data_IF_591527512121
#
_entry.id   IF_591527512121
#
_cell.length_a   1.000
_cell.length_b   1.000
_cell.length_c   1.000
_cell.angle_alpha   90.00
_cell.angle_beta   90.00
_cell.angle_gamma   90.00
#
_symmetry.space_group_name_H-M   'P 1'
#
loop_
_entity.id
_entity.type
_entity.pdbx_description
1 polymer ?
#
# COMPACT_ATOMS: atom_id res chain seq x y z
N UNK A 1 21.81 -0.47 18.12
CA UNK A 1 20.81 -1.58 19.01
C UNK A 1 19.63 -0.74 18.80
N UNK A 2 19.40 0.65 19.57
CA UNK A 2 17.96 1.29 19.53
C UNK A 2 16.97 1.39 17.95
N UNK A 3 17.80 1.30 17.26
CA UNK A 3 17.03 2.01 15.72
C UNK A 3 16.62 0.59 15.03
N UNK A 4 17.26 -0.43 15.20
CA UNK A 4 16.91 -1.80 14.64
C UNK A 4 15.64 -2.39 15.11
N UNK A 5 15.78 -2.55 16.64
CA UNK A 5 14.41 -2.43 17.36
C UNK A 5 13.48 -1.86 17.20
N UNK A 6 13.73 -0.44 16.46
CA UNK A 6 11.99 0.69 16.23
C UNK A 6 11.58 0.62 14.96
N UNK A 7 12.81 0.17 14.53
CA UNK A 7 12.48 -0.51 12.61
C UNK A 7 11.44 -1.53 12.74
N UNK A 8 11.60 -2.53 12.87
CA UNK A 8 11.55 -3.47 12.97
C UNK A 8 9.41 -3.74 14.03
N UNK A 9 9.59 -2.94 14.77
CA UNK A 9 8.38 -2.63 15.39
C UNK A 9 7.20 -1.77 14.04
N UNK A 10 7.62 -0.92 13.41
CA UNK A 10 7.22 -0.47 12.53
C UNK A 10 5.85 -1.25 11.53
N UNK A 11 6.21 -2.09 10.43
CA UNK A 11 5.12 -2.52 10.27
C UNK A 11 4.53 -3.43 11.02
N UNK A 12 4.78 -4.24 12.27
CA UNK A 12 3.72 -4.85 13.02
C UNK A 12 2.63 -4.14 13.61
N UNK A 13 3.70 -2.88 13.88
CA UNK A 13 2.35 -2.11 14.75
C UNK A 13 0.93 -1.68 13.51
N UNK A 14 1.58 -1.43 12.29
CA UNK A 14 0.52 -0.92 11.50
C UNK A 14 -0.45 -1.92 11.06
N UNK A 15 0.37 -3.14 10.86
CA UNK A 15 -0.56 -4.57 10.62
C UNK A 15 -1.33 -4.66 12.16
N UNK A 16 -1.17 -4.27 13.10
CA UNK A 16 -2.09 -4.70 14.28
C UNK A 16 -3.24 -3.51 14.23
N UNK A 17 -2.98 -2.25 13.84
CA UNK A 17 -3.75 -1.22 13.57
C UNK A 17 -4.90 -1.36 12.32
N UNK A 18 -3.87 -1.84 11.40
CA UNK A 18 -4.85 -2.10 9.89
C UNK A 18 -5.92 -3.23 10.49
N UNK A 19 -5.99 -4.19 11.39
CA UNK A 19 -6.27 -5.14 11.84
C UNK A 19 -7.73 -5.13 12.50
N UNK A 20 -7.47 -4.14 13.46
CA UNK A 20 -8.46 -3.23 13.91
C UNK A 20 -9.28 -2.80 13.74
N UNK A 21 -9.01 -1.79 12.49
CA UNK A 21 -9.62 -1.18 11.80
C UNK A 21 -10.18 -1.92 10.51
N UNK A 22 -9.81 -2.60 10.29
CA UNK A 22 -10.75 -3.90 9.52
C UNK A 22 -11.95 -4.69 10.27
N UNK A 23 -11.14 -4.69 11.29
CA UNK A 23 -12.33 -5.64 12.42
C UNK A 23 -13.50 -4.63 12.27
N UNK A 24 -12.84 -3.64 13.01
CA UNK A 24 -14.13 -2.12 13.41
C UNK A 24 -15.12 -2.00 12.60
N UNK A 25 -14.38 -1.80 11.40
CA UNK A 25 -15.60 -1.39 9.96
C UNK A 25 -16.28 -3.01 9.98
N UNK A 26 -15.61 -4.27 9.88
CA UNK A 26 -16.59 -5.32 10.07
C UNK A 26 -17.82 -5.14 10.81
N UNK A 27 -17.36 -4.87 12.33
CA UNK A 27 -18.85 -5.11 13.33
C UNK A 27 -19.87 -3.86 12.70
N UNK A 28 -19.00 -2.62 12.40
CA UNK A 28 -19.75 -1.52 11.66
C UNK A 28 -20.91 -1.60 11.16
N UNK A 29 -20.43 -2.64 9.75
CA UNK A 29 -21.26 -3.25 8.65
C UNK A 29 -22.44 -4.16 9.48
N UNK A 30 -21.62 -5.19 10.27
CA UNK A 30 -22.74 -6.21 10.89
C UNK A 30 -23.62 -5.14 11.85
N UNK A 31 -23.71 -4.20 12.38
CA UNK A 31 -24.50 -3.89 13.52
C UNK A 31 -25.63 -2.19 13.21
N UNK A 32 -24.68 -2.04 12.65
CA UNK A 32 -25.01 -0.33 12.13
C UNK A 32 -25.75 0.01 11.00
N UNK A 33 -26.04 -1.14 10.36
CA UNK A 33 -26.67 -0.95 8.69
C UNK A 33 -28.31 -0.94 8.87
N UNK A 34 -28.73 0.37 7.80
CA UNK A 34 -29.99 0.76 7.73
C UNK A 34 -31.04 -0.30 7.04
N UNK A 35 -32.12 0.34 7.27
CA UNK A 35 -33.06 -0.67 5.92
C UNK A 35 -32.28 -0.19 4.77
N UNK A 36 -31.85 0.34 3.80
CA UNK A 36 -31.30 0.65 3.15
C UNK A 36 -30.07 0.18 2.95
N UNK A 37 -29.48 -0.53 3.52
CA UNK A 37 -28.53 -1.17 3.41
C UNK A 37 -27.03 -0.05 4.32
N UNK A 38 -27.63 1.27 4.40
CA UNK A 38 -26.35 2.15 4.28
C UNK A 38 -25.92 2.37 5.70
N UNK A 39 -24.62 3.11 5.91
CA UNK A 39 -24.29 3.32 7.51
C UNK A 39 -24.83 4.48 7.66
N UNK A 40 -25.41 4.29 8.77
CA UNK A 40 -26.10 5.45 9.43
C UNK A 40 -24.93 6.67 10.15
N UNK A 41 -24.88 8.00 9.54
CA UNK A 41 -23.99 9.11 10.09
C UNK A 41 -23.65 9.35 11.03
N UNK A 42 -22.67 9.42 12.11
CA UNK A 42 -22.35 9.87 13.30
C UNK A 42 -22.16 8.32 13.88
N UNK A 43 -22.31 7.09 13.84
CA UNK A 43 -21.87 5.76 14.36
C UNK A 43 -20.89 5.86 14.95
N UNK A 44 -20.59 5.41 16.51
CA UNK A 44 -19.90 5.65 17.31
C UNK A 44 -18.68 4.63 17.02
N UNK A 45 -18.90 3.99 16.04
CA UNK A 45 -17.95 2.77 15.94
C UNK A 45 -17.47 3.45 14.57
N UNK A 46 -17.94 4.29 13.83
CA UNK A 46 -17.28 5.08 12.53
C UNK A 46 -16.59 6.25 13.19
N UNK A 47 -16.86 6.92 14.30
CA UNK A 47 -16.01 8.58 14.93
C UNK A 47 -14.90 6.83 15.16
N UNK A 48 -14.53 5.96 16.04
CA UNK A 48 -13.48 5.37 16.81
C UNK A 48 -12.94 4.86 15.03
N UNK A 49 -13.36 4.42 14.22
CA UNK A 49 -12.54 4.57 13.08
C UNK A 49 -11.83 5.75 12.52
N UNK A 50 -12.35 6.88 12.37
CA UNK A 50 -11.60 7.89 11.79
C UNK A 50 -10.62 8.35 13.05
N UNK A 51 -11.22 8.23 14.26
CA UNK A 51 -10.43 8.48 15.08
C UNK A 51 -8.59 7.50 15.28
N UNK A 52 -9.07 5.95 15.01
CA UNK A 52 -7.92 5.36 14.78
C UNK A 52 -7.10 5.71 13.45
N UNK A 53 -7.58 6.25 12.50
CA UNK A 53 -7.11 6.58 11.27
C UNK A 53 -5.99 7.46 11.36
N UNK A 54 -6.71 8.17 12.18
CA UNK A 54 -5.83 9.72 12.56
C UNK A 54 -4.71 9.70 13.34
N UNK A 55 -4.65 8.70 14.45
CA UNK A 55 -4.00 8.39 15.32
C UNK A 55 -2.66 7.39 14.59
N UNK A 56 -3.26 6.34 13.89
CA UNK A 56 -2.07 5.83 12.99
C UNK A 56 -1.32 6.28 11.93
N UNK A 57 -1.81 7.88 11.14
CA UNK A 57 -1.19 8.77 10.44
C UNK A 57 0.16 9.37 11.35
N UNK A 58 -0.62 9.86 12.00
CA UNK A 58 0.27 10.52 13.23
C UNK A 58 1.20 9.96 13.75
N UNK A 59 0.99 8.59 14.15
CA UNK A 59 2.18 7.97 14.90
C UNK A 59 3.46 7.43 13.52
N UNK A 60 2.59 6.96 12.53
CA UNK A 60 3.56 6.59 11.33
C UNK A 60 4.17 7.78 10.67
N UNK A 61 4.11 9.11 10.40
CA UNK A 61 4.73 9.88 10.70
C UNK A 61 5.66 10.39 11.46
N UNK A 62 5.09 10.63 12.75
CA UNK A 62 6.26 10.99 13.82
C UNK A 62 6.76 10.02 13.84
N UNK A 63 6.66 8.85 13.63
CA UNK A 63 7.76 7.25 13.70
C UNK A 63 8.91 7.64 12.71
N UNK A 64 8.41 8.22 11.48
CA UNK A 64 9.77 8.52 9.90
C UNK A 64 10.05 9.74 10.35
N UNK A 65 9.49 10.58 11.09
CA UNK A 65 9.95 12.24 10.90
C UNK A 65 11.60 11.86 10.48
N UNK A 66 12.19 11.43 11.81
CA UNK A 66 13.95 11.56 12.01
C UNK A 66 14.53 10.53 11.30
N UNK A 67 13.92 9.63 10.24
CA UNK A 67 15.04 9.00 9.46
C UNK A 67 15.31 9.69 8.35
N UNK A 68 16.27 9.88 8.48
CA UNK A 68 17.51 10.31 7.42
C UNK A 68 17.56 8.77 6.52
N UNK A 69 18.11 8.66 5.42
CA UNK A 69 18.24 7.60 4.26
C UNK A 69 19.37 7.92 3.41
N UNK A 70 20.13 6.90 2.58
CA UNK A 70 20.41 7.11 1.27
C UNK A 70 19.38 6.93 0.31
N UNK A 71 19.74 7.69 -0.69
CA UNK A 71 19.13 7.59 -1.74
C UNK A 71 19.16 6.21 -2.73
N UNK A 72 20.24 5.73 -2.58
CA UNK A 72 20.88 4.15 -3.55
C UNK A 72 19.99 3.17 -2.58
N UNK A 73 20.00 2.76 -3.79
CA UNK A 73 18.92 1.25 -3.61
C UNK A 73 19.49 0.19 -2.78
N UNK A 74 20.95 0.08 -3.01
CA UNK A 74 22.02 -0.84 -1.97
C UNK A 74 22.06 -0.30 -0.95
N UNK A 75 21.70 0.60 -0.15
CA UNK A 75 21.93 1.34 1.00
C UNK A 75 20.63 0.73 1.83
N UNK A 76 20.11 0.50 1.44
CA UNK A 76 18.11 0.48 1.91
C UNK A 76 17.47 -1.18 1.71
N UNK A 77 18.35 -1.36 0.76
CA UNK A 77 17.44 -2.76 -0.03
C UNK A 77 18.50 -4.22 0.45
N UNK A 78 18.24 -4.91 0.86
CA UNK A 78 18.93 -6.66 1.18
C UNK A 78 17.94 -7.39 0.01
N UNK A 79 19.06 -8.59 0.05
CA UNK A 79 18.49 -9.89 -0.65
C UNK A 79 17.54 -10.05 0.46
N UNK A 80 16.10 -10.57 0.06
CA UNK A 80 14.54 -11.30 1.10
C UNK A 80 13.93 -11.63 0.16
N UNK A 81 13.81 -13.10 0.81
CA UNK A 81 12.98 -13.90 0.67
C UNK A 81 11.36 -13.56 0.38
N UNK A 82 10.93 -12.85 1.89
CA UNK A 82 9.83 -12.42 1.97
C UNK A 82 9.39 -11.44 1.71
N UNK A 83 10.11 -10.43 1.00
CA UNK A 83 10.02 -8.91 0.38
C UNK A 83 9.22 -9.76 -1.32
N UNK A 84 10.05 -10.82 -1.86
CA UNK A 84 9.85 -11.55 -2.85
C UNK A 84 8.87 -11.61 -2.91
N UNK A 85 8.53 -12.58 -1.86
CA UNK A 85 6.95 -13.15 -1.97
C UNK A 85 5.98 -12.12 -1.96
N UNK A 86 6.34 -11.12 -1.36
CA UNK A 86 4.75 -10.31 -1.36
C UNK A 86 5.02 -9.44 -2.66
N UNK A 87 5.85 -9.43 -3.38
CA UNK A 87 6.08 -8.56 -5.18
C UNK A 87 4.96 -10.00 -5.73
N UNK A 88 4.95 -11.47 -5.47
CA UNK A 88 4.51 -12.02 -6.40
C UNK A 88 2.95 -12.30 -6.02
N UNK A 89 2.63 -11.74 -4.37
CA UNK A 89 1.12 -11.97 -4.16
C UNK A 89 0.86 -10.03 -4.89
N UNK A 90 1.33 -9.61 -4.69
CA UNK A 90 0.66 -8.19 -4.92
C UNK A 90 0.81 -8.70 -7.28
N UNK A 91 1.55 -9.10 -7.64
CA UNK A 91 1.56 -9.54 -9.19
C UNK A 91 0.12 -10.61 -9.38
N UNK A 92 -0.11 -11.24 -8.26
CA UNK A 92 -1.52 -11.85 -8.30
C UNK A 92 -2.43 -11.21 -7.98
N UNK A 93 -2.85 -10.31 -7.20
CA UNK A 93 -3.63 -9.42 -6.95
C UNK A 93 -3.95 -8.37 -7.99
N UNK A 94 -3.08 -7.72 -8.86
CA UNK A 94 -3.31 -6.68 -10.12
C UNK A 94 -3.61 -7.58 -10.94
N UNK A 95 -3.18 -8.68 -11.28
CA UNK A 95 -3.56 -9.80 -12.62
C UNK A 95 -4.99 -10.17 -12.28
N UNK A 96 -5.33 -10.62 -11.29
CA UNK A 96 -6.68 -11.31 -11.00
C UNK A 96 -7.86 -9.58 -11.50
N UNK A 97 -7.36 -8.96 -10.43
CA UNK A 97 -7.88 -7.78 -10.05
C UNK A 97 -8.63 -7.37 -12.05
N UNK A 98 -7.51 -7.68 -12.71
CA UNK A 98 -7.50 -6.72 -14.45
C UNK A 98 -7.95 -7.76 -15.19
N UNK A 99 -8.33 -9.76 -14.70
CA UNK A 99 -8.98 -10.73 -15.26
C UNK A 99 -10.44 -10.58 -15.45
N UNK A 100 -10.77 -9.85 -13.99
CA UNK A 100 -11.77 -10.31 -13.60
C UNK A 100 -13.16 -8.88 -14.50
N UNK A 101 -14.21 -9.51 -15.04
CA UNK A 101 -15.01 -8.74 -15.07
C UNK A 101 -15.79 -7.42 -15.13
N UNK A 102 -14.80 -6.74 -15.07
CA UNK A 102 -15.64 -5.20 -14.33
C UNK A 102 -16.51 -3.58 -14.88
N UNK A 103 -17.06 -3.43 -14.38
CA UNK A 103 -17.94 -2.48 -15.10
C UNK A 103 -17.66 -1.29 -16.03
N UNK A 104 -16.04 -1.21 -15.92
CA UNK A 104 -15.07 -0.03 -17.06
C UNK A 104 -15.56 -0.78 -17.98
N UNK A 105 -15.85 0.30 -19.23
CA UNK A 105 -15.74 -0.07 -20.21
C UNK A 105 -14.68 0.58 -21.39
N UNK A 106 -14.79 0.60 -22.50
CA UNK A 106 -14.35 1.15 -24.04
C UNK A 106 -12.68 1.58 -23.57
N UNK A 107 -11.63 2.70 -24.12
CA UNK A 107 -10.70 2.63 -24.46
C UNK A 107 -9.67 2.55 -22.56
N UNK A 108 -10.22 3.20 -21.21
CA UNK A 108 -9.70 3.16 -20.12
C UNK A 108 -9.33 1.73 -19.93
N UNK A 109 -10.55 0.83 -19.98
CA UNK A 109 -10.51 -0.42 -19.75
C UNK A 109 -8.97 -1.50 -19.94
N UNK A 110 -9.12 -1.02 -21.60
CA UNK A 110 -7.82 -1.27 -22.33
C UNK A 110 -6.51 -0.98 -21.31
N UNK A 111 -6.70 0.54 -21.25
CA UNK A 111 -5.47 1.06 -20.50
C UNK A 111 -4.69 0.39 -19.44
N UNK A 112 -6.22 0.42 -18.05
CA UNK A 112 -5.92 -0.62 -17.16
C UNK A 112 -5.25 -2.44 -17.25
N UNK A 113 -5.66 -2.61 -18.64
CA UNK A 113 -5.79 -4.25 -18.90
C UNK A 113 -4.20 -4.08 -19.19
N UNK A 114 -3.46 -3.32 -20.12
CA UNK A 114 -2.24 -3.35 -20.50
C UNK A 114 -1.23 -2.91 -19.60
N UNK A 115 -1.48 -1.86 -18.49
CA UNK A 115 -0.74 -1.57 -17.39
C UNK A 115 -0.82 -2.49 -16.46
N UNK A 116 -1.92 -2.94 -16.53
CA UNK A 116 -2.19 -3.90 -14.97
C UNK A 116 -1.39 -5.13 -15.42
N UNK A 117 -1.36 -6.13 -16.98
CA UNK A 117 -0.61 -6.73 -17.23
C UNK A 117 1.20 -6.75 -16.98
N UNK A 118 1.43 -5.39 -17.60
CA UNK A 118 2.98 -4.60 -17.28
C UNK A 118 2.98 -5.22 -15.64
N UNK A 119 2.25 -4.31 -15.00
CA UNK A 119 2.64 -4.25 -13.62
C UNK A 119 2.67 -5.51 -13.08
N UNK A 120 2.03 -6.45 -13.31
CA UNK A 120 2.10 -7.65 -12.78
C UNK A 120 3.65 -8.46 -12.97
N UNK A 121 4.11 -8.24 -14.48
CA UNK A 121 5.56 -8.93 -15.20
C UNK A 121 6.53 -7.54 -14.12
N UNK A 122 6.18 -6.68 -14.27
CA UNK A 122 7.30 -5.85 -13.76
C UNK A 122 7.54 -6.06 -11.99
N UNK A 123 6.41 -6.25 -11.01
CA UNK A 123 6.52 -6.39 -9.80
C UNK A 123 7.46 -8.33 -9.79
N UNK A 124 6.62 -9.25 -11.13
CA UNK A 124 7.20 -10.68 -10.91
C UNK A 124 9.12 -10.40 -11.29
N UNK A 125 9.37 -9.50 -11.75
CA UNK A 125 10.65 -9.19 -12.27
C UNK A 125 11.27 -8.58 -10.99
N UNK A 126 10.72 -7.36 -10.69
CA UNK A 126 11.22 -6.81 -9.01
C UNK A 126 11.21 -8.12 -7.99
N UNK A 127 10.49 -8.69 -7.80
CA UNK A 127 10.54 -9.89 -7.06
C UNK A 127 11.74 -11.01 -6.94
N UNK A 128 12.38 -11.19 -8.45
CA UNK A 128 13.33 -11.82 -8.39
C UNK A 128 14.73 -11.01 -8.14
N UNK A 129 14.77 -10.18 -8.92
CA UNK A 129 15.65 -8.98 -8.44
C UNK A 129 15.72 -8.69 -6.62
N UNK A 130 14.60 -8.35 -5.96
CA UNK A 130 14.29 -8.66 -4.63
C UNK A 130 15.90 -10.00 -4.21
N UNK A 131 15.33 -11.47 -4.50
CA UNK A 131 15.43 -12.50 -4.11
C UNK A 131 17.02 -12.15 -4.10
N UNK A 132 17.67 -12.03 -5.51
CA UNK A 132 19.06 -11.54 -5.68
C UNK A 132 19.66 -10.54 -5.61
N UNK A 133 18.98 -9.50 -4.42
CA UNK A 133 19.76 -8.63 -4.14
C UNK A 133 20.07 -7.44 -5.02
N UNK A 134 19.64 -7.59 -6.44
CA UNK A 134 19.95 -6.71 -7.62
C UNK A 134 19.23 -5.54 -7.46
N UNK A 135 19.14 -4.27 -7.88
CA UNK A 135 18.52 -3.26 -8.62
C UNK A 135 17.51 -3.51 -9.45
N UNK A 136 16.03 -3.27 -9.40
CA UNK A 136 15.03 -3.81 -10.54
C UNK A 136 15.47 -2.81 -11.34
N UNK A 137 14.56 -2.93 -12.87
CA UNK A 137 14.75 -1.78 -13.83
C UNK A 137 13.51 -0.88 -13.06
N UNK A 138 13.55 0.32 -13.61
CA UNK A 138 12.74 1.90 -12.82
C UNK A 138 11.31 1.37 -13.23
N UNK A 139 11.28 0.62 -14.80
CA UNK A 139 9.71 0.52 -15.65
C UNK A 139 9.22 -0.16 -14.66
N UNK A 140 9.70 -1.49 -13.71
CA UNK A 140 8.80 -2.42 -13.19
C UNK A 140 8.12 -1.84 -12.08
N UNK A 141 8.50 -0.95 -11.06
CA UNK A 141 7.59 -0.58 -9.96
C UNK A 141 7.04 1.37 -10.51
N UNK A 142 7.47 2.04 -11.62
CA UNK A 142 6.54 3.09 -12.46
C UNK A 142 4.94 2.22 -13.23
N UNK A 143 5.32 1.07 -13.36
CA UNK A 143 4.10 0.14 -14.39
C UNK A 143 3.00 0.12 -12.91
N UNK A 144 3.32 0.21 -12.18
CA UNK A 144 2.56 -0.44 -10.79
C UNK A 144 2.05 0.92 -10.31
N UNK A 145 2.73 2.34 -10.26
CA UNK A 145 2.16 3.69 -9.99
C UNK A 145 1.09 3.51 -11.20
N UNK A 146 1.80 3.47 -12.22
CA UNK A 146 0.75 4.18 -13.57
C UNK A 146 -0.79 3.25 -13.81
N UNK A 147 -0.76 2.05 -13.30
CA UNK A 147 -1.61 1.13 -13.06
C UNK A 147 -2.42 2.03 -11.80
N UNK A 148 -2.10 2.13 -10.73
CA UNK A 148 -3.29 2.52 -9.68
C UNK A 148 -3.55 4.16 -9.68
N UNK A 149 -2.83 4.53 -10.91
CA UNK A 149 -3.46 5.89 -11.10
C UNK A 149 -4.62 6.08 -12.35
N UNK A 150 -4.32 4.87 -13.35
CA UNK A 150 -4.95 4.49 -14.17
C UNK A 150 -6.98 4.05 -13.55
N UNK A 151 -6.30 3.23 -12.34
CA UNK A 151 -7.58 2.35 -11.34
C UNK A 151 -8.11 3.46 -10.53
N UNK A 152 -7.64 4.68 -10.29
CA UNK A 152 -8.38 5.68 -9.66
C UNK A 152 -8.88 6.76 -10.44
N UNK A 153 -8.43 6.61 -11.38
CA UNK A 153 -9.05 7.50 -12.70
C UNK A 153 -10.69 6.55 -13.25
N UNK A 154 -10.44 5.28 -13.53
CA UNK A 154 -11.11 4.47 -14.11
C UNK A 154 -12.56 4.18 -12.89
N UNK A 155 -12.43 3.90 -11.90
CA UNK A 155 -13.15 3.55 -11.10
C UNK A 155 -13.80 4.93 -9.87
N UNK A 156 -13.46 6.09 -9.98
CA UNK A 156 -13.45 7.17 -9.79
C UNK A 156 -15.24 7.98 -9.78
N UNK A 157 -16.05 7.75 -10.79
CA UNK A 157 -17.57 7.70 -11.22
C UNK A 157 -17.91 6.84 -10.51
N UNK A 158 -17.64 5.81 -10.05
CA UNK A 158 -18.27 4.56 -9.25
C UNK A 158 -17.90 4.98 -7.54
N UNK A 159 -16.94 5.35 -7.21
CA UNK A 159 -16.92 5.70 -5.91
C UNK A 159 -17.50 6.89 -5.71
N UNK A 160 -17.63 8.20 -6.49
CA UNK A 160 -18.13 8.78 -6.24
C UNK A 160 -19.94 8.76 -5.99
N UNK A 161 -20.36 7.88 -7.05
CA UNK A 161 -21.65 7.46 -6.96
C UNK A 161 -22.00 6.50 -5.77
N UNK A 162 -21.10 6.05 -4.71
CA UNK A 162 -21.36 5.23 -3.55
C UNK A 162 -22.29 6.16 -2.38
N UNK A 163 -23.08 6.02 -2.49
CA UNK A 163 -23.79 6.29 -1.18
C UNK A 163 -22.64 6.86 -0.06
N UNK A 164 -22.15 5.85 0.48
CA UNK A 164 -21.46 5.63 1.76
C UNK A 164 -19.67 6.33 1.35
N UNK A 165 -19.69 7.62 1.93
CA UNK A 165 -18.41 8.43 1.90
C UNK A 165 -17.54 7.44 2.07
N UNK A 166 -17.31 7.08 3.24
CA UNK A 166 -16.33 5.98 4.12
C UNK A 166 -16.09 5.39 3.05
N UNK A 167 -16.30 4.69 2.28
CA UNK A 167 -16.17 3.42 1.61
C UNK A 167 -14.97 4.25 -0.14
N UNK A 168 -15.51 5.57 -0.36
CA UNK A 168 -15.38 6.13 -1.38
C UNK A 168 -13.68 6.13 -0.72
N UNK A 169 -13.70 7.27 -0.07
CA UNK A 169 -12.76 7.77 0.92
C UNK A 169 -11.54 6.44 0.94
N UNK A 170 -11.99 5.40 1.54
CA UNK A 170 -11.19 4.65 1.97
C UNK A 170 -10.01 3.61 0.74
N UNK A 171 -11.02 3.70 -0.33
CA UNK A 171 -10.81 2.76 -1.65
C UNK A 171 -9.46 3.71 -2.36
N UNK A 172 -9.99 5.07 -2.85
CA UNK A 172 -9.39 6.46 -2.98
C UNK A 172 -7.99 6.59 -2.54
N UNK A 173 -7.99 6.35 -1.15
CA UNK A 173 -6.44 6.63 -0.46
C UNK A 173 -6.12 5.37 -0.42
N UNK A 174 -6.25 4.37 -0.06
CA UNK A 174 -5.51 3.02 -0.64
C UNK A 174 -4.72 3.48 -1.72
N UNK A 175 -5.75 2.94 -2.61
CA UNK A 175 -4.93 3.12 -4.23
C UNK A 175 -4.09 4.49 -4.25
N UNK A 176 -3.96 4.97 -3.94
CA UNK A 176 -3.64 6.84 -3.61
C UNK A 176 -1.75 6.67 -3.01
N UNK A 177 -2.20 5.79 -1.92
CA UNK A 177 -0.74 5.83 -1.15
C UNK A 177 -0.25 4.70 -1.47
N UNK A 178 -0.78 3.90 -2.28
CA UNK A 178 -0.04 2.73 -2.75
C UNK A 178 0.86 3.15 -4.41
N UNK A 179 0.08 4.18 -5.17
CA UNK A 179 0.78 4.56 -5.83
C UNK A 179 2.17 5.48 -5.75
N UNK A 180 1.75 6.32 -4.75
CA UNK A 180 2.80 7.28 -4.22
C UNK A 180 4.14 6.30 -3.55
N UNK A 181 4.06 4.97 -2.86
CA UNK A 181 4.46 4.03 -2.36
C UNK A 181 5.37 3.52 -3.64
N UNK A 182 4.62 2.49 -4.47
CA UNK A 182 5.02 2.02 -5.50
C UNK A 182 6.08 3.49 -6.64
N UNK A 183 5.71 4.90 -6.78
CA UNK A 183 6.70 5.74 -7.07
C UNK A 183 7.77 6.37 -6.63
N UNK A 184 8.05 5.95 -4.69
CA UNK A 184 9.20 6.04 -4.14
C UNK A 184 9.82 4.47 -4.45
N UNK A 185 9.43 3.59 -4.28
CA UNK A 185 9.86 2.15 -4.88
C UNK A 185 10.88 2.69 -6.13
N UNK A 186 10.28 2.89 -7.26
CA UNK A 186 10.85 3.55 -8.75
C UNK A 186 11.63 4.38 -8.47
N UNK A 187 11.65 5.54 -7.34
CA UNK A 187 12.63 6.19 -7.50
C UNK A 187 14.17 5.70 -7.03
N UNK A 188 13.83 4.76 -5.87
CA UNK A 188 15.29 4.13 -5.48
C UNK A 188 16.00 3.55 -6.68
N UNK A 189 15.01 2.70 -7.50
CA UNK A 189 15.90 1.97 -8.81
C UNK A 189 17.04 3.15 -9.35
N UNK A 190 16.69 4.14 -9.66
CA UNK A 190 17.20 4.98 -10.23
C UNK A 190 18.53 5.67 -9.34
N UNK A 191 18.05 5.74 -8.08
CA UNK A 191 19.14 6.47 -7.45
C UNK A 191 18.60 7.53 -6.73
N UNK A 192 17.40 7.71 -6.79
CA UNK A 192 16.84 9.48 -6.29
C UNK A 192 15.52 8.57 -5.10
N UNK A 193 16.17 7.64 -4.75
CA UNK A 193 14.84 7.05 -3.01
C UNK A 193 15.10 8.55 -1.95
N UNK A 194 13.66 8.53 -1.35
CA UNK A 194 13.52 9.11 -0.44
C UNK A 194 12.85 8.16 0.35
N UNK A 195 13.57 7.70 1.64
CA UNK A 195 13.30 6.76 2.44
C UNK A 195 12.12 6.85 3.24
N UNK A 196 12.29 8.28 3.68
CA UNK A 196 11.20 8.38 5.01
C UNK A 196 9.67 8.58 4.24
N UNK A 197 10.10 9.10 2.87
CA UNK A 197 8.30 8.86 1.99
C UNK A 197 7.98 7.75 1.77
N UNK A 198 8.82 6.96 1.28
CA UNK A 198 8.56 5.28 1.49
C UNK A 198 8.06 4.62 1.73
N UNK A 199 8.44 5.21 3.17
CA UNK A 199 7.69 4.52 4.69
C UNK A 199 6.87 4.88 4.73
N UNK A 200 6.73 6.04 4.88
CA UNK A 200 5.04 6.60 5.04
C UNK A 200 4.01 6.40 4.01
N UNK A 201 4.29 6.08 3.22
CA UNK A 201 3.33 5.82 2.31
C UNK A 201 2.83 4.48 2.02
N UNK A 202 4.20 3.63 1.90
CA UNK A 202 3.64 2.26 2.50
C UNK A 202 3.21 1.70 3.49
N UNK A 203 3.51 2.22 4.73
CA UNK A 203 2.93 1.87 5.89
C UNK A 203 1.38 2.31 5.68
N UNK A 204 0.79 3.34 5.29
CA UNK A 204 -0.44 3.94 5.39
C UNK A 204 -0.86 3.46 4.14
N UNK A 205 -0.55 2.99 3.29
CA UNK A 205 -1.13 2.01 2.17
C UNK A 205 -1.39 0.80 2.87
N UNK A 206 -0.34 0.13 3.48
CA UNK A 206 -0.69 -1.22 4.24
C UNK A 206 -2.02 -0.88 4.90
N UNK A 207 -1.63 -0.09 5.69
CA UNK A 207 -3.20 0.44 6.79
C UNK A 207 -4.12 0.33 6.25
N UNK A 208 -4.58 1.38 5.48
CA UNK A 208 -5.61 2.01 3.92
C UNK A 208 -6.00 0.73 3.54
N UNK A 209 -4.96 -0.42 3.00
CA UNK A 209 -5.25 -1.46 2.48
C UNK A 209 -6.22 -2.20 3.10
N UNK A 210 -5.73 -2.67 4.16
CA UNK A 210 -6.51 -3.45 5.45
C UNK A 210 -7.99 -3.18 6.15
N UNK A 211 -8.02 -1.71 5.81
CA UNK A 211 -9.15 -1.10 6.29
C UNK A 211 -10.33 -1.19 4.79
N UNK A 212 -9.69 -0.80 3.96
CA UNK A 212 -10.40 -0.90 2.60
C UNK A 212 -11.41 -2.45 2.16
N UNK A 213 -10.39 -3.55 2.77
CA UNK A 213 -10.95 -4.88 2.75
C UNK A 213 -12.41 -5.12 2.92
N UNK A 214 -12.60 -4.26 4.07
CA UNK A 214 -14.34 -4.64 4.57
C UNK A 214 -14.64 -3.66 3.78
N UNK A 215 -15.44 -4.18 2.84
CA UNK A 215 -16.76 -2.96 1.81
C UNK A 215 -16.01 -2.73 0.44
N UNK A 216 -15.33 -2.96 -0.16
CA UNK A 216 -14.49 -2.69 -0.93
C UNK A 216 -14.42 -4.22 -2.12
N UNK A 217 -14.80 -3.43 -3.74
CA UNK A 217 -15.21 -4.56 -4.33
C UNK A 217 -13.74 -5.07 -4.83
N UNK A 218 -12.59 -4.67 -4.29
CA UNK A 218 -11.20 -5.14 -4.93
C UNK A 218 -10.51 -5.47 -3.79
N UNK A 219 -10.82 -6.27 -2.92
CA UNK A 219 -10.50 -6.70 -1.89
C UNK A 219 -8.71 -7.86 -2.13
N UNK A 220 -9.15 -8.35 -3.40
CA UNK A 220 -7.74 -9.32 -3.43
C UNK A 220 -6.34 -8.26 -4.08
N UNK A 221 -7.22 -7.00 -4.74
CA UNK A 221 -5.83 -6.35 -4.90
C UNK A 221 -5.21 -5.54 -3.59
N UNK A 222 -6.56 -4.96 -2.68
CA UNK A 222 -5.62 -3.88 -1.45
C UNK A 222 -4.99 -5.28 -0.70
N UNK A 223 -5.52 -6.60 -0.73
CA UNK A 223 -4.99 -7.38 0.39
C UNK A 223 -3.37 -8.14 -0.22
N UNK A 224 -3.49 -8.18 -1.76
CA UNK A 224 -1.84 -8.12 -2.43
C UNK A 224 -0.51 -7.27 -2.23
N UNK A 225 -1.48 -6.00 -1.93
CA UNK A 225 -0.83 -4.53 -2.31
C UNK A 225 -0.69 -4.59 -0.55
N UNK A 226 -1.37 -4.93 0.36
CA UNK A 226 -0.65 -4.36 1.66
C UNK A 226 0.46 -5.75 2.35
N UNK A 227 0.28 -6.34 1.90
CA UNK A 227 1.13 -7.46 2.06
C UNK A 227 2.38 -7.78 1.04
N UNK A 228 2.44 -6.58 -0.31
CA UNK A 228 3.68 -6.03 -0.77
C UNK A 228 4.07 -5.36 0.36
N UNK A 229 4.17 -4.18 0.95
CA UNK A 229 4.14 -3.32 1.50
C UNK A 229 4.47 -3.53 2.24
N UNK A 230 4.03 -4.19 3.51
CA UNK A 230 4.31 -5.06 4.22
C UNK A 230 5.49 -5.71 4.47
N UNK A 231 6.14 -6.57 3.77
CA UNK A 231 6.64 -7.91 3.53
C UNK A 231 8.48 -7.17 2.68
N UNK A 232 7.93 -5.69 1.98
CA UNK A 232 8.86 -4.92 1.65
C UNK A 232 10.09 -4.36 2.69
N UNK A 233 8.82 -3.63 3.46
CA UNK A 233 9.45 -2.69 4.54
C UNK A 233 9.91 -3.36 5.60
N UNK A 234 9.40 -4.37 5.91
CA UNK A 234 9.97 -5.49 6.85
C UNK A 234 11.29 -6.37 6.67
N UNK A 235 11.18 -5.73 5.52
CA UNK A 235 13.34 -6.28 5.30
C UNK A 235 14.07 -5.11 4.88
N UNK A 236 13.85 -4.37 5.26
CA UNK A 236 14.44 -2.89 5.56
C UNK A 236 15.60 -2.86 6.54
N UNK A 237 16.41 -2.71 6.42
CA UNK A 237 17.77 -3.01 7.45
C UNK A 237 17.86 -1.50 7.89
N UNK A 238 18.13 -0.65 9.14
CA UNK A 238 19.12 0.74 9.07
C UNK A 238 20.69 0.11 9.01
N UNK A 239 20.96 0.78 7.95
CA UNK A 239 23.11 0.83 8.47
C UNK A 239 22.68 1.81 9.51
N UNK A 240 23.78 1.92 10.60
CA UNK A 240 24.05 2.55 11.36
C UNK A 240 24.53 3.74 10.66
N UNK A 241 24.18 4.76 11.08
CA UNK A 241 25.12 6.25 10.86
C UNK A 241 26.64 6.08 10.89
N UNK A 242 27.45 5.89 10.14
CA UNK A 242 28.94 6.35 10.27
C UNK A 242 28.94 7.05 11.24
N UNK A 243 29.78 6.97 12.48
CA UNK A 243 30.00 7.48 13.74
C UNK A 243 31.10 8.00 13.04
N UNK A 244 31.52 9.38 12.08
CA UNK A 244 32.76 10.12 11.88
C UNK A 244 33.59 9.42 12.78
N UNK A 245 34.52 8.46 12.24
CA UNK A 245 35.54 8.43 13.33
C UNK A 245 36.35 9.77 13.46
N UNK A 246 36.62 10.49 14.56
CA UNK A 246 37.06 11.60 14.88
C UNK A 246 37.77 11.32 15.81
#
# INVERSE_FOLDING_TARGET
>A
MKQTCKQNRLPIVTVVLGCCALILRRVLYAVAVDVKNLLPVNHPLEIVLWVLTAIAAAWIIASVWKLDGSAKYEDNFQPSLMAAVGHYIAAAGILLTVLLPWWMEGRLLLLRRVLGAASAVGLIVAGRCRRAGKCPLFLTHLAVCAFFVVHMLGNYGIWCSNPQLQDCWLDLSASALMALFAFYEAAFDVGLGRRRMQLATGLMAAYLGCAALSGSGYLILYFGCAVWALTDLCSLTPKPKQENAA
#
